data_IF_942999182546
#
_entry.id   IF_942999182546
#
_cell.length_a   1.000
_cell.length_b   1.000
_cell.length_c   1.000
_cell.angle_alpha   90.00
_cell.angle_beta   90.00
_cell.angle_gamma   90.00
#
_symmetry.space_group_name_H-M   'P 1'
#
loop_
_entity.id
_entity.type
_entity.pdbx_description
1 polymer ?
#
# COMPACT_ATOMS: atom_id res chain seq x y z
N UNK A 1 14.05 -26.24 -0.82
CA UNK A 1 12.71 -25.46 -1.15
C UNK A 1 12.44 -24.65 -0.48
N UNK A 2 13.64 -23.68 -0.43
CA UNK A 2 13.12 -22.63 0.88
C UNK A 2 12.84 -20.73 -0.20
N UNK A 3 13.50 -20.70 -1.22
CA UNK A 3 13.46 -19.70 -2.41
C UNK A 3 11.87 -19.86 -3.06
N UNK A 4 11.16 -21.22 -2.62
CA UNK A 4 9.70 -21.30 -3.50
C UNK A 4 8.34 -20.29 -2.61
N UNK A 5 7.93 -20.54 -1.38
CA UNK A 5 7.64 -20.09 -0.71
C UNK A 5 7.94 -18.12 -0.33
N UNK A 6 9.07 -17.70 -0.71
CA UNK A 6 9.42 -16.09 -0.84
C UNK A 6 9.35 -15.80 -2.00
N UNK A 7 9.18 -16.20 -3.35
CA UNK A 7 8.49 -15.78 -4.44
C UNK A 7 7.24 -15.77 -4.71
N UNK A 8 6.86 -16.73 -3.97
CA UNK A 8 4.97 -16.61 -3.71
C UNK A 8 4.94 -15.55 -2.67
N UNK A 9 5.48 -15.41 -1.58
CA UNK A 9 4.98 -14.20 -0.77
C UNK A 9 4.98 -12.97 -1.51
N UNK A 10 6.41 -12.48 -2.34
CA UNK A 10 6.78 -11.26 -3.20
C UNK A 10 5.65 -11.04 -4.22
N UNK A 11 4.76 -12.54 -5.05
CA UNK A 11 4.16 -12.46 -5.55
C UNK A 11 2.40 -11.86 -5.02
N UNK A 12 2.38 -12.43 -3.91
CA UNK A 12 0.83 -12.35 -3.47
C UNK A 12 0.95 -10.10 -2.85
N UNK A 13 2.07 -10.38 -2.71
CA UNK A 13 2.33 -8.35 -1.96
C UNK A 13 2.12 -8.12 -3.36
N UNK A 14 3.09 -8.05 -4.48
CA UNK A 14 2.91 -8.01 -5.34
C UNK A 14 2.01 -7.46 -5.99
N UNK A 15 0.87 -8.62 -5.90
CA UNK A 15 -1.12 -8.40 -6.43
C UNK A 15 -1.47 -7.75 -5.43
N UNK A 16 -1.18 -7.76 -4.37
CA UNK A 16 -1.66 -6.55 -2.97
C UNK A 16 -1.19 -5.02 -3.44
N UNK A 17 -0.51 -5.07 -3.83
CA UNK A 17 0.53 -3.78 -3.93
C UNK A 17 -0.53 -3.00 -5.13
N UNK A 18 -0.92 -3.78 -6.35
CA UNK A 18 -1.63 -3.74 -7.27
C UNK A 18 -2.81 -3.20 -7.27
N UNK A 19 -3.52 -4.30 -6.46
CA UNK A 19 -4.77 -3.71 -6.07
C UNK A 19 -5.00 -2.46 -5.39
N UNK A 20 -4.09 -2.23 -4.22
CA UNK A 20 -3.74 -0.81 -3.48
C UNK A 20 -3.75 0.25 -4.43
N UNK A 21 -3.20 0.32 -5.73
CA UNK A 21 -2.65 1.30 -6.64
C UNK A 21 -4.15 1.18 -7.48
N UNK A 22 -4.64 0.49 -7.92
CA UNK A 22 -6.22 0.27 -8.73
C UNK A 22 -7.20 1.33 -8.00
N UNK A 23 -7.32 0.90 -6.75
CA UNK A 23 -8.28 1.32 -5.38
C UNK A 23 -8.15 3.27 -5.44
N UNK A 24 -6.75 3.25 -5.14
CA UNK A 24 -6.38 5.00 -5.04
C UNK A 24 -6.44 5.76 -6.45
N UNK A 25 -6.53 4.59 -7.70
CA UNK A 25 -6.71 5.87 -8.68
C UNK A 25 -7.84 5.65 -9.00
N UNK A 26 -9.12 5.05 -8.53
CA UNK A 26 -10.40 4.75 -8.44
C UNK A 26 -11.08 5.40 -7.15
N UNK A 27 -10.82 6.10 -6.34
CA UNK A 27 -10.75 6.89 -5.04
C UNK A 27 -11.65 8.34 -5.56
N UNK A 28 -12.62 8.57 -5.26
CA UNK A 28 -13.15 9.92 -5.27
C UNK A 28 -12.26 11.27 -4.71
N UNK A 29 -11.30 11.36 -4.43
CA UNK A 29 -10.86 12.02 -3.09
C UNK A 29 -9.71 12.82 -4.07
N UNK A 30 -9.84 14.14 -2.68
CA UNK A 30 -8.85 15.26 -3.63
C UNK A 30 -7.56 15.01 -3.90
N UNK A 31 -7.13 15.71 -4.90
CA UNK A 31 -4.99 15.57 -5.46
C UNK A 31 -4.49 15.55 -4.54
N UNK A 32 -4.55 16.10 -3.66
CA UNK A 32 -3.98 16.22 -2.21
C UNK A 32 -3.33 14.82 -1.80
N UNK A 33 -4.67 14.65 -0.93
CA UNK A 33 -4.80 13.32 -0.88
C UNK A 33 -4.52 12.01 -1.13
N UNK A 34 -4.86 11.94 -3.06
CA UNK A 34 -4.78 10.54 -3.88
C UNK A 34 -2.73 11.00 -4.16
N UNK A 35 -1.97 11.91 -3.75
CA UNK A 35 -0.94 12.35 -4.13
C UNK A 35 -0.16 11.23 -2.71
N UNK A 36 -0.45 11.81 -1.16
CA UNK A 36 -0.20 11.69 -0.09
C UNK A 36 -0.58 9.79 0.00
N UNK A 37 -1.25 9.12 -0.62
CA UNK A 37 -2.06 7.97 -0.57
C UNK A 37 -0.74 7.03 -1.81
N UNK A 38 -0.28 7.60 -2.66
CA UNK A 38 0.36 6.92 -3.81
C UNK A 38 1.81 7.30 -3.43
N UNK A 39 2.08 8.25 -2.19
CA UNK A 39 3.58 8.29 -1.93
C UNK A 39 3.59 7.43 -0.65
N UNK A 40 2.91 6.97 0.12
CA UNK A 40 2.88 6.27 1.04
C UNK A 40 3.13 5.21 0.65
N UNK A 41 2.46 4.38 -0.46
CA UNK A 41 2.56 3.21 -1.24
C UNK A 41 3.74 3.08 -2.08
N UNK A 42 4.51 3.86 -2.36
CA UNK A 42 5.88 3.77 -3.16
C UNK A 42 6.88 3.68 -1.87
N UNK A 43 6.53 4.19 -0.87
CA UNK A 43 7.32 3.68 0.60
C UNK A 43 7.26 2.12 0.53
N UNK A 44 5.73 2.05 0.90
CA UNK A 44 5.69 0.10 1.21
C UNK A 44 6.33 -0.70 0.21
N UNK A 45 6.41 0.11 -0.87
CA UNK A 45 6.78 -0.77 -2.16
C UNK A 45 8.86 -0.78 -2.04
N UNK A 46 9.39 0.31 -1.22
CA UNK A 46 10.28 0.37 -1.15
C UNK A 46 10.83 -0.44 -0.17
N UNK A 47 10.08 -0.36 1.23
CA UNK A 47 10.13 -1.77 2.16
C UNK A 47 10.34 -2.38 1.69
N UNK A 48 9.18 -3.33 0.96
CA UNK A 48 9.14 -4.07 0.76
C UNK A 48 10.13 -5.18 0.17
N UNK A 49 10.83 -4.32 -0.90
CA UNK A 49 12.65 -4.76 -0.82
C UNK A 49 13.51 -5.65 -0.08
N UNK A 50 13.42 -5.16 1.16
CA UNK A 50 14.26 -5.61 2.99
C UNK A 50 13.41 -5.98 3.71
N UNK A 51 11.99 -5.94 3.68
CA UNK A 51 11.35 -5.95 4.86
C UNK A 51 9.91 -6.45 4.51
N UNK A 52 9.63 -7.55 3.47
CA UNK A 52 8.76 -8.10 3.02
C UNK A 52 7.00 -8.04 4.46
N UNK A 53 7.79 -8.65 5.71
CA UNK A 53 6.39 -8.83 6.53
C UNK A 53 5.91 -7.13 7.02
N UNK A 54 6.68 -6.65 7.43
CA UNK A 54 6.13 -4.78 7.89
C UNK A 54 6.02 -4.15 6.48
N UNK A 55 6.12 -4.45 5.22
CA UNK A 55 5.47 -3.93 4.50
C UNK A 55 4.01 -4.83 3.86
N UNK A 56 4.29 -5.85 4.24
CA UNK A 56 2.29 -6.24 4.23
C UNK A 56 2.01 -6.16 5.03
N UNK A 57 2.31 -5.67 6.29
CA UNK A 57 0.87 -5.39 7.46
C UNK A 57 1.27 -3.70 7.42
N UNK A 58 1.82 -2.96 6.78
CA UNK A 58 1.55 -1.67 6.28
C UNK A 58 0.56 -1.53 5.28
N UNK A 59 0.06 -2.05 4.58
CA UNK A 59 -0.56 -2.52 2.84
C UNK A 59 -2.03 -2.74 3.59
N UNK A 60 -1.57 -3.54 4.57
CA UNK A 60 -2.84 -4.95 5.16
C UNK A 60 -3.66 -2.87 6.10
N UNK A 61 -3.05 -2.12 6.78
CA UNK A 61 -3.38 -0.89 7.20
C UNK A 61 -3.72 0.00 6.26
N UNK A 62 -2.78 -0.26 5.44
CA UNK A 62 -3.69 1.33 4.27
C UNK A 62 -4.84 0.47 3.82
N UNK A 63 -5.18 -0.32 3.46
CA UNK A 63 -6.19 -0.61 2.73
C UNK A 63 -7.27 -1.10 3.22
N UNK A 64 -7.06 -1.31 4.68
CA UNK A 64 -7.99 -0.68 6.18
C UNK A 64 -8.91 0.61 6.01
N UNK A 65 -8.03 1.42 6.53
CA UNK A 65 -7.66 3.20 6.13
C UNK A 65 -8.80 3.58 5.11
N UNK A 66 -8.64 2.70 3.36
CA UNK A 66 -9.22 3.17 2.35
C UNK A 66 -10.50 2.77 2.94
N UNK A 67 -10.98 1.37 3.27
CA UNK A 67 -12.02 0.80 3.17
C UNK A 67 -13.58 1.59 4.26
N UNK A 68 -12.32 1.71 5.73
CA UNK A 68 -12.97 3.14 6.72
C UNK A 68 -13.34 4.24 6.14
N UNK A 69 -12.61 4.59 4.95
CA UNK A 69 -12.69 5.79 4.84
C UNK A 69 -11.89 6.88 5.48
N UNK A 70 -10.89 6.50 6.34
CA UNK A 70 -9.65 7.55 6.62
C UNK A 70 -8.86 7.71 5.76
N UNK A 71 -8.44 8.88 5.49
CA UNK A 71 -7.19 9.02 4.45
C UNK A 71 -6.64 10.13 4.96
N UNK A 72 -5.47 10.13 5.09
CA UNK A 72 -4.73 11.09 5.45
C UNK A 72 -4.96 12.47 5.87
N UNK A 73 -5.47 13.02 7.14
CA UNK A 73 -6.17 14.53 6.86
C UNK A 73 -5.38 15.65 6.63
N UNK A 74 -5.65 16.52 5.79
CA UNK A 74 -4.84 17.21 5.24
C UNK A 74 -4.37 18.28 6.14
N UNK A 75 -4.16 17.90 7.70
CA UNK A 75 -3.26 19.29 8.48
C UNK A 75 -2.10 18.64 8.30
N UNK A 76 -1.26 19.33 7.63
CA UNK A 76 -0.24 19.96 8.38
C UNK A 76 -0.67 21.33 7.66
N UNK A 77 -0.53 22.36 9.11
CA UNK A 77 -0.26 23.42 8.84
C UNK A 77 0.34 24.03 8.32
#
# INVERSE_FOLDING_TARGET
>A
MEHDGQLELYGFLAARLKQAHTRVAGLQVPEDVRMQLTRRLLVITAAAKHDLAGAARRLEELMKDLDEGRFPDQRSS
#
